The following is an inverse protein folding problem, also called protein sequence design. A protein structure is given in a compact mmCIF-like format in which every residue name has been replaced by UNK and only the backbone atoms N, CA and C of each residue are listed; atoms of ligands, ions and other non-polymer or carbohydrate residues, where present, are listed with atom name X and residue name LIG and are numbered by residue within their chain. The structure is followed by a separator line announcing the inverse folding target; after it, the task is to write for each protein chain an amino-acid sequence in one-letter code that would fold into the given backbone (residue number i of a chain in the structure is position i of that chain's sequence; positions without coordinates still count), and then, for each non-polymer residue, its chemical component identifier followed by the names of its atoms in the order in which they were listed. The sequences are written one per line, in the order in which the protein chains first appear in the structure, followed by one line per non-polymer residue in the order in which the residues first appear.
data_IF_786233092939
#
_entry.id   IF_786233092939
#
_cell.length_a   1.000
_cell.length_b   1.000
_cell.length_c   1.000
_cell.angle_alpha   90.00
_cell.angle_beta   90.00
_cell.angle_gamma   90.00
#
_symmetry.space_group_name_H-M   'P 1'
#
loop_
_entity.id
_entity.type
_entity.pdbx_description
1 polymer ?
#
# COMPACT_ATOMS: atom_id res chain seq x y z
N UNK A 1 9.81 23.34 1.53
CA UNK A 1 9.76 21.91 0.67
C UNK A 1 9.37 21.16 1.79
N UNK A 2 8.07 19.85 1.72
CA UNK A 2 7.73 19.24 2.44
C UNK A 2 8.56 18.19 3.74
N UNK A 3 8.46 18.07 4.74
CA UNK A 3 8.88 17.42 5.55
C UNK A 3 8.51 16.01 5.78
N UNK A 4 9.30 14.73 6.64
CA UNK A 4 8.68 13.44 6.64
C UNK A 4 7.69 12.99 7.22
N UNK A 5 7.45 14.54 8.17
CA UNK A 5 6.25 14.59 9.04
C UNK A 5 5.36 14.46 8.47
N UNK A 6 5.10 15.49 7.15
CA UNK A 6 3.53 15.80 6.19
C UNK A 6 3.55 14.69 5.21
N UNK A 7 4.84 13.99 4.83
CA UNK A 7 4.29 13.22 3.87
C UNK A 7 3.69 11.57 4.67
N UNK A 8 3.99 11.76 6.13
CA UNK A 8 3.21 10.37 7.03
C UNK A 8 1.78 11.08 7.54
N UNK A 9 1.99 11.83 7.77
CA UNK A 9 0.08 12.63 7.29
C UNK A 9 -0.96 12.25 6.40
N UNK A 10 -0.23 12.72 5.55
CA UNK A 10 -0.88 12.74 4.26
C UNK A 10 -1.32 10.93 3.67
N UNK A 11 -0.39 10.36 4.29
CA UNK A 11 -0.45 8.70 4.00
C UNK A 11 -1.63 8.25 5.05
N UNK A 12 -1.54 8.87 6.32
CA UNK A 12 -2.63 8.86 7.04
C UNK A 12 -3.68 8.96 6.16
N UNK A 13 -4.42 10.31 6.26
CA UNK A 13 -5.34 11.11 5.70
C UNK A 13 -6.04 9.74 4.36
N UNK A 14 -4.97 9.61 3.27
CA UNK A 14 -5.19 8.32 2.58
C UNK A 14 -5.61 7.41 2.48
N UNK A 15 -4.92 6.37 3.30
CA UNK A 15 -5.23 5.54 4.01
C UNK A 15 -6.60 5.44 5.02
N UNK A 16 -7.55 6.47 5.67
CA UNK A 16 -8.85 6.44 5.96
C UNK A 16 -9.62 6.94 4.71
N UNK A 17 -9.52 7.65 3.88
CA UNK A 17 -9.99 7.90 3.03
C UNK A 17 -10.04 6.18 1.93
N UNK A 18 -8.85 5.52 2.09
CA UNK A 18 -8.92 4.09 1.00
C UNK A 18 -9.76 3.10 2.13
N UNK A 19 -9.70 3.00 3.61
CA UNK A 19 -10.60 2.32 4.47
C UNK A 19 -11.75 2.77 4.36
N UNK A 20 -12.68 3.92 3.49
CA UNK A 20 -14.20 3.98 3.67
C UNK A 20 -14.62 3.79 2.39
N UNK A 21 -13.67 4.07 1.26
CA UNK A 21 -14.07 3.87 -0.11
C UNK A 21 -13.94 2.16 -0.75
N UNK A 22 -13.06 1.63 0.11
CA UNK A 22 -13.01 -0.03 0.06
C UNK A 22 -14.47 -0.74 0.62
N UNK A 23 -14.58 0.31 2.06
CA UNK A 23 -15.72 -0.12 2.72
C UNK A 23 -17.19 0.31 2.25
N UNK A 24 -17.33 1.20 1.89
CA UNK A 24 -18.58 1.62 0.80
C UNK A 24 -18.45 0.30 -0.31
N UNK A 25 -17.48 0.60 -1.08
CA UNK A 25 -17.51 -0.18 -2.37
C UNK A 25 -17.55 -2.00 -2.16
N UNK A 26 -17.31 -2.82 -1.42
CA UNK A 26 -17.47 -3.71 -1.56
C UNK A 26 -18.80 -4.45 -0.78
N UNK A 27 -19.35 -3.58 0.13
CA UNK A 27 -20.46 -3.44 1.08
C UNK A 27 -21.61 -3.13 -0.19
N UNK A 28 -21.62 -2.22 -1.16
CA UNK A 28 -22.89 -1.83 -1.76
C UNK A 28 -22.00 -2.25 -2.95
N UNK A 29 -21.49 -2.64 -3.44
CA UNK A 29 -21.37 -3.24 -5.13
C UNK A 29 -22.59 -3.98 -5.52
N UNK A 30 -23.04 -4.11 -6.82
CA UNK A 30 -23.70 -4.61 -7.55
C UNK A 30 -23.38 -5.21 -8.75
N UNK A 31 -23.68 -6.25 -8.70
CA UNK A 31 -23.20 -7.00 -10.24
C UNK A 31 -23.96 -6.43 -11.50
N UNK A 32 -23.20 -5.90 -12.49
CA UNK A 32 -24.12 -5.25 -13.41
C UNK A 32 -25.22 -6.16 -14.11
N UNK A 33 -25.51 -7.95 -14.15
CA UNK A 33 -25.65 -8.88 -15.19
C UNK A 33 -26.71 -9.44 -14.41
N UNK A 34 -27.49 -10.08 -15.16
CA UNK A 34 -28.26 -11.44 -14.29
C UNK A 34 -27.80 -11.86 -13.96
N UNK A 35 -26.52 -12.88 -14.45
CA UNK A 35 -25.58 -13.92 -14.42
C UNK A 35 -24.74 -13.52 -13.02
N UNK A 36 -24.44 -12.62 -13.14
CA UNK A 36 -23.35 -11.79 -12.37
C UNK A 36 -23.85 -12.02 -10.82
N UNK A 37 -25.90 -11.53 -11.08
CA UNK A 37 -26.09 -11.57 -9.20
C UNK A 37 -27.11 -12.61 -9.57
N UNK A 38 -26.96 -13.85 -10.15
CA UNK A 38 -27.08 -15.23 -9.88
C UNK A 38 -25.97 -15.68 -8.88
N UNK A 39 -24.78 -15.54 -9.14
CA UNK A 39 -23.81 -16.35 -9.04
C UNK A 39 -23.50 -15.28 -7.50
N UNK A 40 -23.49 -14.28 -7.20
CA UNK A 40 -23.63 -13.61 -6.09
C UNK A 40 -24.57 -13.67 -5.06
N UNK A 41 -25.63 -14.38 -5.59
CA UNK A 41 -27.15 -14.44 -4.72
C UNK A 41 -26.65 -16.06 -4.32
N UNK A 42 -26.24 -16.78 -4.94
CA UNK A 42 -25.76 -18.29 -4.73
C UNK A 42 -24.25 -18.41 -3.77
N UNK A 43 -23.25 -17.02 -3.85
CA UNK A 43 -22.33 -17.22 -2.98
C UNK A 43 -22.93 -16.77 -1.74
N UNK A 44 -23.77 -15.92 -1.46
CA UNK A 44 -24.27 -15.81 -0.53
C UNK A 44 -25.10 -16.92 0.44
N UNK A 45 -26.08 -17.89 -0.57
CA UNK A 45 -27.57 -18.57 0.18
C UNK A 45 -27.08 -19.81 0.06
N UNK A 46 -25.59 -20.33 -0.19
CA UNK A 46 -25.52 -21.73 -0.52
C UNK A 46 -24.15 -21.95 0.60
N UNK A 47 -24.93 -22.40 1.63
CA UNK A 47 -23.99 -22.99 2.85
C UNK A 47 -23.15 -24.35 2.82
N UNK A 48 -22.05 -24.33 3.24
CA UNK A 48 -21.49 -25.26 3.69
C UNK A 48 -20.66 -25.17 5.01
N UNK A 49 -20.33 -26.76 5.56
CA UNK A 49 -19.89 -26.99 7.07
C UNK A 49 -18.66 -26.90 7.33
N UNK A 50 -17.54 -25.76 8.01
CA UNK A 50 -16.65 -26.04 8.40
C UNK A 50 -16.55 -27.12 9.47
N UNK A 51 -16.28 -27.29 10.45
CA UNK A 51 -16.12 -28.28 12.05
C UNK A 51 -18.18 -28.24 11.78
N UNK A 52 -18.09 -27.76 13.24
CA UNK A 52 -19.58 -27.33 13.80
C UNK A 52 -20.39 -26.09 13.30
N UNK A 53 -19.76 -25.21 12.25
CA UNK A 53 -20.03 -23.98 11.86
C UNK A 53 -20.23 -24.35 10.40
N UNK A 54 -20.92 -23.09 10.18
CA UNK A 54 -22.46 -22.74 8.80
C UNK A 54 -21.64 -21.67 7.79
N UNK A 55 -20.79 -21.48 6.65
CA UNK A 55 -20.77 -20.73 6.42
C UNK A 55 -20.80 -20.64 4.81
N UNK A 56 -20.88 -19.19 4.33
CA UNK A 56 -20.68 -19.40 2.78
C UNK A 56 -19.39 -18.99 2.17
N UNK A 57 -19.52 -18.86 0.90
CA UNK A 57 -18.49 -17.78 0.46
C UNK A 57 -18.53 -16.01 0.52
N UNK A 58 -19.65 -15.76 0.46
CA UNK A 58 -20.22 -14.49 0.66
C UNK A 58 -20.18 -14.18 1.48
N UNK A 59 -20.01 -14.50 2.98
CA UNK A 59 -19.83 -15.07 4.23
C UNK A 59 -18.04 -14.32 3.87
N UNK A 60 -17.51 -15.26 3.70
CA UNK A 60 -16.22 -15.26 3.52
C UNK A 60 -15.63 -13.68 3.28
N UNK A 61 -16.06 -13.53 1.81
CA UNK A 61 -15.69 -12.39 1.30
C UNK A 61 -16.15 -10.73 2.16
N UNK A 62 -17.48 -11.24 2.41
CA UNK A 62 -17.39 -9.61 3.01
C UNK A 62 -17.06 -10.12 4.98
N UNK A 63 -16.52 -10.43 5.14
CA UNK A 63 -15.58 -11.19 6.56
C UNK A 63 -14.24 -10.63 5.89
N UNK A 64 -13.01 -10.95 5.16
CA UNK A 64 -12.21 -10.93 4.52
C UNK A 64 -12.30 -9.03 4.21
N UNK A 65 -13.75 -8.51 3.67
CA UNK A 65 -13.35 -6.76 3.52
C UNK A 65 -13.43 -6.40 4.24
N UNK A 66 -14.37 -6.96 5.75
CA UNK A 66 -14.20 -5.74 6.89
C UNK A 66 -12.57 -6.01 7.44
N UNK A 67 -11.75 -6.78 7.63
CA UNK A 67 -10.87 -7.78 8.16
C UNK A 67 -9.93 -6.43 7.47
N UNK A 68 -9.88 -6.39 5.74
CA UNK A 68 -9.01 -5.46 5.41
C UNK A 68 -9.44 -4.40 5.69
N UNK A 69 -10.44 -3.51 6.28
CA UNK A 69 -10.93 -2.40 6.34
C UNK A 69 -10.21 -1.68 7.82
N UNK A 70 -10.38 -3.01 8.77
CA UNK A 70 -9.82 -2.48 10.10
C UNK A 70 -8.28 -2.45 9.50
N UNK A 71 -7.21 -3.54 8.73
CA UNK A 71 -5.84 -3.14 8.57
C UNK A 71 -5.90 -2.25 8.29
N UNK A 72 -6.38 -1.01 7.01
CA UNK A 72 -6.35 0.33 6.26
C UNK A 72 -6.06 0.60 7.66
N UNK A 73 -7.54 1.22 8.47
CA UNK A 73 -7.44 2.05 9.69
C UNK A 73 -6.52 1.88 10.54
N UNK A 74 -5.97 0.62 10.98
CA UNK A 74 -4.64 0.39 11.79
C UNK A 74 -3.53 1.09 11.19
N UNK A 75 -3.26 0.92 9.70
CA UNK A 75 -2.03 1.34 8.83
C UNK A 75 -1.97 3.27 8.57
N UNK A 76 -3.34 3.64 8.64
CA UNK A 76 -3.43 5.05 8.86
C UNK A 76 -3.84 5.37 10.25
N UNK A 77 -3.35 4.77 11.52
CA UNK A 77 -3.05 4.84 12.52
C UNK A 77 -1.46 4.86 13.20
N UNK A 78 -1.09 3.86 12.23
CA UNK A 78 0.68 3.73 12.09
C UNK A 78 1.16 4.91 11.59
N UNK A 79 1.06 5.05 10.37
CA UNK A 79 1.41 6.45 9.60
C UNK A 79 1.06 7.78 10.26
N UNK A 80 0.17 7.65 10.99
CA UNK A 80 0.13 8.62 11.37
C UNK A 80 0.80 8.98 12.95
N UNK A 81 1.53 7.57 13.84
CA UNK A 81 2.26 7.53 14.72
C UNK A 81 3.87 7.34 13.92
N UNK A 82 4.18 7.68 12.89
CA UNK A 82 5.77 7.24 12.66
C UNK A 82 5.97 8.59 12.15
N UNK A 83 4.68 9.52 11.86
CA UNK A 83 4.96 11.01 11.79
C UNK A 83 4.93 11.71 12.92
N UNK A 84 4.84 11.59 14.01
CA UNK A 84 5.06 12.20 15.30
C UNK A 84 6.65 11.53 15.61
N UNK A 85 6.67 10.44 15.67
CA UNK A 85 8.11 9.99 15.72
C UNK A 85 9.53 10.71 14.93
N UNK A 86 8.75 10.96 13.57
CA UNK A 86 9.70 11.84 12.20
C UNK A 86 10.01 13.00 12.68
N UNK A 87 9.30 13.48 13.53
CA UNK A 87 9.78 14.97 14.37
C UNK A 87 10.50 14.93 15.79
N UNK A 88 10.70 13.74 16.38
CA UNK A 88 10.95 13.97 17.79
C UNK A 88 11.63 12.87 18.05
N UNK A 89 12.06 11.63 17.09
CA UNK A 89 13.38 10.66 17.21
C UNK A 89 12.97 10.03 16.04
N UNK A 90 13.83 10.55 14.54
CA UNK A 90 13.93 10.16 13.22
C UNK A 90 14.59 8.44 13.10
N UNK A 91 15.43 8.69 14.33
CA UNK A 91 16.25 6.78 13.71
C UNK A 91 15.48 5.99 14.45
N UNK A 92 14.43 6.39 14.70
CA UNK A 92 13.78 4.77 15.47
C UNK A 92 12.76 4.74 14.39
N UNK A 93 12.69 5.48 12.99
CA UNK A 93 11.81 5.42 12.29
C UNK A 93 12.33 4.15 11.37
N UNK A 94 13.46 4.43 11.12
CA UNK A 94 14.74 3.26 10.46
C UNK A 94 13.98 2.57 9.29
N UNK A 95 13.80 1.26 9.76
CA UNK A 95 13.50 0.14 8.47
C UNK A 95 12.22 0.20 8.78
N UNK A 96 11.45 0.18 10.04
CA UNK A 96 9.67 0.53 9.73
C UNK A 96 9.18 1.09 8.24
N UNK A 97 9.45 2.15 8.55
CA UNK A 97 9.49 3.03 7.24
C UNK A 97 9.27 2.28 5.71
N UNK A 98 10.47 1.77 5.54
CA UNK A 98 10.73 0.90 4.97
C UNK A 98 10.63 -0.23 3.92
N UNK A 99 10.37 -0.88 4.98
CA UNK A 99 9.23 -2.20 5.73
C UNK A 99 7.97 -1.78 5.13
N UNK A 100 7.06 -0.80 5.83
CA UNK A 100 5.75 -0.59 5.33
C UNK A 100 5.82 0.07 3.96
N UNK A 101 6.32 0.65 3.49
CA UNK A 101 6.58 0.90 1.42
C UNK A 101 6.55 -0.64 0.96
N UNK A 102 7.63 -1.27 1.79
CA UNK A 102 7.15 -2.67 0.72
C UNK A 102 6.09 -3.17 0.72
N UNK A 103 5.30 -3.37 2.01
CA UNK A 103 3.87 -4.07 2.07
C UNK A 103 2.73 -3.25 0.98
N UNK A 104 2.76 -1.86 1.04
CA UNK A 104 1.90 -1.25 0.26
C UNK A 104 2.58 -1.21 -1.23
N UNK A 105 3.42 -1.59 -1.96
CA UNK A 105 4.04 -2.09 -3.22
C UNK A 105 3.25 -3.81 -3.43
N UNK A 106 3.64 -4.43 -2.34
CA UNK A 106 2.78 -5.85 -2.41
C UNK A 106 0.91 -5.38 -2.83
N UNK A 107 0.56 -4.33 -1.77
CA UNK A 107 -0.78 -4.16 -1.94
C UNK A 107 -1.14 -3.68 -3.70
N UNK A 108 -0.36 -3.00 -4.46
CA UNK A 108 0.24 -2.35 -4.84
C UNK A 108 -0.61 -3.22 -6.32
N UNK A 109 1.33 -4.43 -6.45
CA UNK A 109 0.77 -5.46 -6.78
C UNK A 109 -0.28 -6.21 -7.29
N UNK A 110 -0.83 -6.61 -5.85
CA UNK A 110 -1.99 -7.62 -5.65
C UNK A 110 -3.35 -6.61 -6.13
N UNK A 111 -3.91 -5.62 -5.51
CA UNK A 111 -4.56 -4.67 -6.17
C UNK A 111 -4.77 -4.53 -7.88
N UNK A 112 -3.78 -4.78 -8.48
CA UNK A 112 -3.39 -4.68 -10.22
C UNK A 112 -3.98 -5.70 -10.39
N UNK A 113 -3.17 -6.84 -10.26
CA UNK A 113 -3.97 -8.49 -10.08
C UNK A 113 -5.31 -8.71 -9.94
N UNK A 114 -6.07 -8.53 -9.25
CA UNK A 114 -6.90 -8.86 -8.80
C UNK A 114 -8.36 -7.91 -8.08
N UNK A 115 -7.99 -6.75 -8.20
CA UNK A 115 -8.95 -5.55 -7.69
C UNK A 115 -9.35 -5.09 -8.85
N UNK A 116 -9.10 -3.76 -8.43
CA UNK A 116 -9.21 -2.85 -9.46
C UNK A 116 -8.69 -1.40 -9.12
N UNK A 117 -8.10 -0.90 -10.05
CA UNK A 117 -7.73 0.83 -10.46
C UNK A 117 -7.58 1.44 -9.50
N UNK A 118 -8.55 2.09 -8.49
CA UNK A 118 -8.91 2.50 -7.35
C UNK A 118 -7.78 2.01 -6.32
N UNK A 119 -7.85 0.99 -5.60
CA UNK A 119 -6.96 0.38 -4.63
C UNK A 119 -5.39 0.49 -5.08
N UNK A 120 -5.30 -0.21 -6.30
CA UNK A 120 -3.91 0.22 -6.72
C UNK A 120 -3.50 2.10 -6.81
N UNK A 121 -4.02 2.51 -7.18
CA UNK A 121 -3.63 3.83 -7.30
C UNK A 121 -3.64 4.49 -5.56
N UNK A 122 -4.47 4.13 -4.78
CA UNK A 122 -4.25 4.37 -3.18
C UNK A 122 -2.70 3.63 -2.34
N UNK A 123 -2.78 2.38 -3.31
CA UNK A 123 -1.70 1.55 -2.45
C UNK A 123 -0.36 2.19 -2.99
N UNK A 124 -0.59 2.90 -4.66
CA UNK A 124 1.03 2.92 -5.20
C UNK A 124 1.29 4.66 -4.42
N UNK A 125 -0.23 5.82 -4.54
CA UNK A 125 0.35 6.98 -3.76
C UNK A 125 0.81 6.88 -2.23
N UNK A 126 0.25 6.08 -1.29
CA UNK A 126 0.51 5.48 -0.20
C UNK A 126 1.99 5.34 0.01
N UNK A 127 2.37 4.20 -1.02
CA UNK A 127 3.83 3.64 -1.00
C UNK A 127 4.94 4.88 -1.30
N UNK A 128 4.78 5.87 -2.26
CA UNK A 128 5.10 6.70 -2.56
C UNK A 128 5.67 7.44 -1.63
N UNK A 129 4.31 8.03 -0.56
CA UNK A 129 4.74 9.03 0.81
C UNK A 129 5.50 8.10 1.35
N UNK A 130 5.07 6.46 1.74
CA UNK A 130 6.11 6.12 3.03
C UNK A 130 7.70 5.94 2.32
N UNK A 131 7.93 5.53 1.10
CA UNK A 131 9.35 6.00 0.39
C UNK A 131 9.94 7.25 0.72
N UNK A 132 8.99 8.09 0.08
CA UNK A 132 9.93 9.48 0.44
C UNK A 132 10.13 9.79 2.01
N UNK A 133 9.00 9.56 2.91
CA UNK A 133 9.50 9.79 4.14
C UNK A 133 10.38 9.36 4.43
N UNK A 134 10.51 7.97 4.15
CA UNK A 134 11.53 7.27 4.78
C UNK A 134 12.77 7.18 4.41
N UNK A 135 12.88 7.90 3.32
CA UNK A 135 14.36 8.39 2.23
C UNK A 135 14.86 9.50 3.44
N UNK A 136 13.22 10.88 3.59
CA UNK A 136 13.86 11.90 4.66
C UNK A 136 14.28 11.79 5.78
N UNK A 137 13.90 10.61 6.10
CA UNK A 137 14.55 10.36 8.00
C UNK A 137 15.82 9.40 7.80
N UNK A 138 16.51 9.20 6.93
CA UNK A 138 17.32 8.06 6.78
C UNK A 138 18.73 8.80 6.97
N UNK A 139 19.48 8.27 7.29
CA UNK A 139 20.74 9.02 8.43
C UNK A 139 21.57 9.73 7.17
N UNK A 140 22.40 10.75 6.93
CA UNK A 140 23.37 11.35 5.66
C UNK A 140 24.48 10.09 5.37
N UNK A 141 24.98 9.02 6.17
CA UNK A 141 25.77 7.77 5.93
C UNK A 141 24.83 7.22 4.72
N UNK A 142 23.34 6.34 5.29
CA UNK A 142 22.70 5.77 4.43
C UNK A 142 22.30 6.46 3.39
N UNK A 143 21.96 7.88 3.05
CA UNK A 143 21.93 8.74 2.04
C UNK A 143 23.17 8.59 0.79
N UNK A 144 24.30 8.90 1.92
CA UNK A 144 25.54 8.86 0.74
C UNK A 144 25.55 7.55 0.08
N UNK A 145 25.75 6.62 1.04
CA UNK A 145 25.84 5.24 0.15
C UNK A 145 25.03 4.66 -0.81
N UNK A 146 23.92 4.85 -0.42
CA UNK A 146 22.71 4.69 -1.63
C UNK A 146 23.03 5.86 -2.55
N UNK A 147 23.43 6.70 -2.68
CA UNK A 147 23.77 7.63 -3.93
C UNK A 147 24.80 7.27 -4.28
N UNK A 148 25.70 6.94 -3.71
CA UNK A 148 26.92 5.78 -4.15
C UNK A 148 26.44 4.71 -5.15
N UNK A 149 25.50 3.88 -4.51
CA UNK A 149 25.06 2.21 -5.15
C UNK A 149 24.37 3.10 -6.33
N UNK A 150 23.57 3.70 -6.53
CA UNK A 150 22.72 4.45 -7.59
C UNK A 150 23.57 5.26 -8.75
N UNK A 151 24.56 6.14 -8.13
CA UNK A 151 25.57 6.24 -9.44
C UNK A 151 26.50 5.12 -10.02
N UNK A 152 26.83 4.22 -9.34
CA UNK A 152 27.49 2.99 -9.79
C UNK A 152 26.75 2.73 -10.73
N UNK A 153 25.07 2.36 -9.96
CA UNK A 153 24.47 1.41 -11.01
C UNK A 153 24.12 2.23 -12.31
N UNK A 154 24.25 3.59 -12.61
CA UNK A 154 23.68 4.66 -13.65
C UNK A 154 24.81 4.81 -14.37
N UNK A 155 26.20 4.60 -14.35
CA UNK A 155 27.73 5.16 -14.94
C UNK A 155 28.54 3.92 -15.41
N UNK A 156 27.48 3.16 -16.32
CA UNK A 156 28.06 2.63 -17.36
C UNK A 156 26.97 2.28 -18.99
N UNK A 157 26.64 3.82 -19.47
CA UNK A 157 26.27 3.95 -20.55
C UNK A 157 27.17 4.81 -21.52
N UNK A 158 28.39 5.35 -20.84
CA UNK A 158 29.50 6.42 -21.63
C UNK A 158 30.97 5.39 -21.29
N UNK A 159 30.80 4.49 -20.89
CA UNK A 159 32.11 3.48 -21.05
C UNK A 159 31.84 2.78 -22.36
N UNK A 160 31.19 2.40 -22.99
CA UNK A 160 31.11 1.32 -24.45
C UNK A 160 31.19 2.50 -25.56
N UNK A 161 31.21 4.31 -25.42
CA UNK A 161 30.96 4.68 -26.65
C UNK A 161 32.60 5.67 -26.17
N UNK A 162 33.83 4.78 -26.45
CA UNK A 162 34.93 5.92 -26.76
C UNK A 162 35.11 7.24 -27.53
N UNK A 163 36.31 7.66 -27.55
CA UNK A 163 35.59 9.36 -27.81
C UNK A 163 35.76 9.05 -29.42
N UNK A 164 34.78 9.46 -30.42
CA UNK A 164 34.50 9.75 -31.69
C UNK A 164 35.20 10.94 -31.72
N UNK A 165 36.42 10.90 -32.82
CA UNK A 165 37.14 11.91 -33.24
C UNK A 165 36.78 12.72 -34.03
N UNK A 166 36.82 14.14 -33.92
CA UNK A 166 36.91 15.15 -35.16
C UNK A 166 36.05 14.93 -36.31
#
# INVERSE_FOLDING_TARGET
MMNATAFYRIASVLLILFAAGHTFGFLSFKPPSPEALAVRDSMNNVHFQVRESSFSYGGFYKGFGLYVTAYLLFSAFLTWHLGALARSNPQAIGALGWAFCAVQVASLVLSWIYFSAAPAAFSAVVAACLGWAAWLVATPKAQALFRELTIDKGCDLHSVFGPVMK
#
